data_IF_974501972423
#
_entry.id   IF_974501972423
#
_cell.length_a   1.000
_cell.length_b   1.000
_cell.length_c   1.000
_cell.angle_alpha   90.00
_cell.angle_beta   90.00
_cell.angle_gamma   90.00
#
_symmetry.space_group_name_H-M   'P 1'
#
loop_
_entity.id
_entity.type
_entity.pdbx_description
1 polymer ?
#
# COMPACT_ATOMS: atom_id res chain seq x y z
N UNK A 1 43.34 18.31 37.35
CA UNK A 1 43.16 16.77 36.98
C UNK A 1 42.19 16.95 38.58
N UNK A 2 40.54 16.04 37.82
CA UNK A 2 40.00 15.12 38.64
C UNK A 2 38.22 15.10 38.08
N UNK A 3 38.30 13.87 37.31
CA UNK A 3 37.07 13.69 36.53
C UNK A 3 36.16 13.01 37.86
N UNK A 4 34.85 13.28 38.02
CA UNK A 4 34.12 13.15 39.11
C UNK A 4 33.40 11.83 38.43
N UNK A 5 33.58 10.63 38.95
CA UNK A 5 33.44 9.11 38.78
C UNK A 5 32.30 8.48 39.29
N UNK A 6 31.18 10.24 40.00
CA UNK A 6 30.04 8.87 41.46
C UNK A 6 29.10 9.11 40.69
N UNK A 7 28.70 8.79 39.26
CA UNK A 7 27.32 9.15 38.60
C UNK A 7 26.87 7.83 38.42
N UNK A 8 27.85 7.16 38.20
CA UNK A 8 27.38 5.47 37.55
C UNK A 8 26.97 4.20 38.76
N UNK A 9 27.50 4.67 39.84
CA UNK A 9 27.46 3.31 41.00
C UNK A 9 26.38 3.89 41.54
N UNK A 10 25.81 4.70 41.88
CA UNK A 10 24.44 4.62 42.57
C UNK A 10 23.04 4.58 41.90
N UNK A 11 23.27 4.61 40.55
CA UNK A 11 21.75 3.91 39.84
C UNK A 11 21.71 2.26 39.51
N UNK A 12 23.00 1.77 39.92
CA UNK A 12 22.64 0.85 40.27
C UNK A 12 22.36 -0.84 41.31
N UNK A 13 22.47 0.31 42.27
CA UNK A 13 22.14 -0.12 43.29
C UNK A 13 20.41 0.34 44.39
N UNK A 14 19.30 0.84 43.15
CA UNK A 14 18.27 1.15 43.85
C UNK A 14 17.34 0.26 42.99
N UNK A 15 17.80 -0.79 41.44
CA UNK A 15 16.72 -1.66 41.10
C UNK A 15 16.94 -2.72 41.96
N UNK A 16 17.56 -3.13 43.12
CA UNK A 16 17.14 -4.21 43.99
C UNK A 16 16.41 -3.78 45.01
N UNK A 17 14.90 -4.07 45.50
CA UNK A 17 14.08 -3.99 46.23
C UNK A 17 12.51 -3.53 46.41
N UNK A 18 12.00 -4.18 45.10
CA UNK A 18 10.57 -4.88 45.76
C UNK A 18 9.87 -6.33 45.16
N UNK A 19 10.58 -7.32 46.42
CA UNK A 19 10.09 -8.64 46.11
C UNK A 19 9.33 -8.93 47.45
N UNK A 20 8.08 -9.16 47.01
CA UNK A 20 6.95 -10.13 48.01
C UNK A 20 5.72 -8.72 48.15
N UNK A 21 5.22 -8.84 47.72
CA UNK A 21 3.46 -9.08 47.90
C UNK A 21 3.08 -10.33 47.15
N UNK A 22 2.58 -10.97 48.12
CA UNK A 22 1.51 -12.66 47.56
C UNK A 22 0.30 -12.28 48.08
N UNK A 23 -0.29 -11.88 46.55
CA UNK A 23 -1.73 -12.40 46.57
C UNK A 23 -1.94 -13.53 46.16
N UNK A 24 -2.34 -13.92 47.23
CA UNK A 24 -2.90 -15.85 47.18
C UNK A 24 -4.32 -15.33 46.42
N UNK A 25 -4.83 -15.79 45.35
CA UNK A 25 -6.15 -15.84 44.56
C UNK A 25 -6.59 -17.13 44.85
N UNK A 26 -7.58 -17.33 44.81
CA UNK A 26 -8.23 -18.71 45.41
C UNK A 26 -7.94 -19.37 43.62
N UNK A 27 -7.56 -20.59 43.12
CA UNK A 27 -7.70 -21.29 42.33
C UNK A 27 -9.18 -21.80 41.99
N UNK A 28 -9.84 -21.01 41.44
CA UNK A 28 -11.82 -21.45 41.05
C UNK A 28 -11.30 -22.22 39.98
N UNK A 29 -11.40 -23.78 39.38
CA UNK A 29 -11.25 -24.31 38.56
C UNK A 29 -13.01 -24.47 38.12
N UNK A 30 -13.26 -23.46 36.77
CA UNK A 30 -13.97 -23.67 36.58
C UNK A 30 -14.03 -23.40 35.01
N UNK A 31 -14.29 -24.67 34.10
CA UNK A 31 -14.52 -25.53 32.65
C UNK A 31 -15.35 -24.84 32.27
N UNK A 32 -15.21 -23.87 31.37
CA UNK A 32 -16.24 -23.34 30.41
C UNK A 32 -15.78 -23.46 28.98
N UNK A 33 -16.03 -24.53 28.59
CA UNK A 33 -15.02 -24.51 26.71
C UNK A 33 -16.45 -23.86 25.94
N UNK A 34 -15.60 -22.60 25.84
CA UNK A 34 -16.62 -21.59 25.21
C UNK A 34 -15.63 -22.02 23.91
N UNK A 35 -16.32 -22.62 22.94
CA UNK A 35 -15.87 -23.11 21.51
C UNK A 35 -14.93 -21.87 20.55
N UNK A 36 -13.82 -21.99 21.08
CA UNK A 36 -13.01 -21.60 20.06
C UNK A 36 -12.89 -21.86 18.82
N UNK A 37 -14.06 -21.02 17.94
CA UNK A 37 -14.51 -20.80 16.77
C UNK A 37 -12.69 -21.51 15.61
N UNK A 38 -12.68 -22.65 15.72
CA UNK A 38 -11.30 -23.32 14.98
C UNK A 38 -11.79 -22.26 13.49
N UNK A 39 -10.91 -21.29 13.80
CA UNK A 39 -10.37 -20.55 12.51
C UNK A 39 -9.63 -20.99 12.05
N UNK A 40 -9.79 -21.92 10.87
CA UNK A 40 -8.91 -22.74 9.87
C UNK A 40 -7.61 -22.19 9.48
N UNK A 41 -6.62 -21.16 10.23
CA UNK A 41 -5.04 -20.82 10.19
C UNK A 41 -4.54 -22.27 9.88
N UNK A 42 -4.82 -22.32 8.38
CA UNK A 42 -3.59 -22.86 7.91
C UNK A 42 -2.25 -22.14 8.23
N UNK A 43 -1.62 -23.00 9.07
CA UNK A 43 -0.33 -22.78 9.42
C UNK A 43 0.51 -22.17 8.30
N UNK A 44 0.22 -20.49 8.06
CA UNK A 44 1.30 -19.77 6.91
C UNK A 44 2.57 -20.25 7.95
N UNK A 45 3.67 -20.66 7.19
CA UNK A 45 4.88 -20.60 7.70
C UNK A 45 5.51 -19.46 7.49
N UNK A 46 6.48 -18.82 8.13
CA UNK A 46 6.88 -17.35 7.86
C UNK A 46 7.52 -17.81 6.39
N UNK A 47 7.98 -16.42 6.25
CA UNK A 47 8.58 -15.88 4.91
C UNK A 47 9.96 -16.71 5.14
N UNK A 48 10.15 -16.40 4.07
CA UNK A 48 12.14 -16.73 3.59
C UNK A 48 12.16 -15.57 3.73
N UNK A 49 13.76 -15.15 4.33
CA UNK A 49 14.36 -13.80 3.78
C UNK A 49 15.02 -13.29 2.82
N UNK A 50 14.61 -12.61 2.20
CA UNK A 50 15.44 -11.97 0.56
C UNK A 50 15.83 -10.79 0.86
N UNK A 51 16.71 -10.67 -0.01
CA UNK A 51 17.27 -9.04 -0.28
C UNK A 51 16.72 -8.76 -1.78
N UNK A 52 15.90 -7.36 -1.72
CA UNK A 52 16.12 -6.62 -3.16
C UNK A 52 17.20 -5.37 -3.54
N UNK A 53 17.55 -5.93 -4.74
CA UNK A 53 18.75 -5.12 -4.94
C UNK A 53 18.62 -3.86 -5.25
N UNK A 54 19.46 -2.05 -5.20
CA UNK A 54 19.16 -1.43 -5.54
C UNK A 54 18.79 -1.53 -7.10
N UNK A 55 18.15 -1.08 -7.94
CA UNK A 55 17.92 -0.63 -9.18
C UNK A 55 17.63 0.55 -9.52
N UNK A 56 18.15 1.03 -10.54
CA UNK A 56 18.25 2.69 -11.15
C UNK A 56 16.61 3.01 -10.83
N UNK A 57 16.25 3.92 -10.56
CA UNK A 57 14.80 4.70 -10.64
C UNK A 57 13.91 4.14 -11.74
N UNK A 58 12.35 3.94 -11.60
CA UNK A 58 11.61 3.91 -12.69
C UNK A 58 11.56 5.12 -13.58
N UNK A 59 11.61 4.49 -14.42
CA UNK A 59 11.31 5.94 -15.74
C UNK A 59 9.93 5.54 -16.31
N UNK A 60 9.20 6.94 -16.93
CA UNK A 60 7.88 7.03 -17.68
C UNK A 60 7.62 5.95 -18.78
N UNK A 61 6.44 5.84 -18.34
CA UNK A 61 5.72 5.06 -19.42
C UNK A 61 5.19 5.66 -20.53
N UNK A 62 4.51 5.13 -21.46
CA UNK A 62 4.17 5.67 -23.18
C UNK A 62 3.05 6.32 -22.56
N UNK A 63 2.40 6.33 -21.42
CA UNK A 63 0.85 6.64 -20.99
C UNK A 63 1.22 7.49 -19.77
N UNK A 64 2.40 7.91 -19.80
CA UNK A 64 2.67 9.08 -18.36
C UNK A 64 2.96 8.76 -17.19
N UNK A 65 2.54 6.92 -16.98
CA UNK A 65 2.55 6.21 -16.13
C UNK A 65 3.85 5.26 -16.11
N UNK A 66 4.38 4.13 -15.03
CA UNK A 66 4.82 3.07 -15.43
C UNK A 66 4.48 2.51 -13.58
N UNK A 67 4.40 1.52 -13.70
CA UNK A 67 5.51 0.29 -12.92
C UNK A 67 6.38 -0.84 -12.81
N UNK A 68 6.51 -1.20 -11.56
CA UNK A 68 7.48 -2.36 -11.39
C UNK A 68 7.21 -3.14 -10.33
N UNK A 69 6.65 -4.70 -9.84
CA UNK A 69 6.57 -5.23 -9.03
C UNK A 69 8.04 -5.45 -8.08
N UNK A 70 8.01 -5.25 -6.94
CA UNK A 70 9.31 -5.16 -6.10
C UNK A 70 9.48 -6.37 -4.92
N UNK A 71 7.97 -6.42 -4.87
CA UNK A 71 7.67 -7.98 -3.53
C UNK A 71 6.09 -8.55 -4.38
N UNK A 72 6.14 -9.48 -4.28
CA UNK A 72 4.96 -10.13 -4.30
C UNK A 72 4.33 -10.45 -3.62
N UNK A 73 2.97 -11.02 -3.21
CA UNK A 73 2.30 -11.68 -2.23
C UNK A 73 2.68 -12.74 -1.74
N UNK A 74 2.45 -13.81 -2.79
CA UNK A 74 3.73 -15.13 -2.83
C UNK A 74 5.00 -15.01 -2.00
N UNK A 75 5.77 -14.11 -2.51
CA UNK A 75 6.75 -13.74 -1.40
C UNK A 75 6.89 -13.74 0.15
N UNK A 76 5.58 -12.64 0.73
CA UNK A 76 5.47 -12.26 2.22
C UNK A 76 4.37 -13.72 2.71
N UNK A 77 4.42 -14.44 2.16
CA UNK A 77 3.01 -15.62 2.44
C UNK A 77 1.67 -14.87 2.31
N UNK A 78 1.38 -13.63 1.94
CA UNK A 78 0.24 -13.47 1.13
C UNK A 78 -0.17 -11.97 2.35
N UNK A 79 0.92 -11.92 3.70
CA UNK A 79 1.05 -10.71 4.14
C UNK A 79 0.75 -9.08 3.15
N UNK A 80 1.51 -8.97 2.52
CA UNK A 80 1.78 -7.90 1.69
C UNK A 80 2.40 -7.90 0.03
N UNK A 81 2.20 -7.08 -0.47
CA UNK A 81 2.87 -6.92 -1.96
C UNK A 81 3.33 -5.71 -2.37
N UNK A 82 4.55 -5.14 -3.02
CA UNK A 82 5.00 -4.05 -2.78
C UNK A 82 5.72 -3.75 -4.40
N UNK A 83 4.75 -2.67 -5.00
CA UNK A 83 5.59 -2.34 -6.16
C UNK A 83 6.25 -0.51 -5.96
N UNK A 84 6.96 -0.31 -7.14
CA UNK A 84 7.02 1.16 -7.52
C UNK A 84 6.23 1.96 -8.65
N UNK A 85 6.25 2.76 -8.37
CA UNK A 85 5.09 3.54 -9.64
C UNK A 85 5.90 4.89 -10.28
N UNK A 86 5.77 5.45 -11.03
CA UNK A 86 6.16 6.68 -11.27
C UNK A 86 5.10 7.01 -12.16
N UNK A 87 4.64 8.51 -12.51
CA UNK A 87 3.39 9.44 -12.41
C UNK A 87 4.50 10.58 -13.15
N UNK A 88 4.00 10.77 -14.52
CA UNK A 88 4.75 11.95 -15.31
C UNK A 88 3.52 13.71 -14.42
N UNK A 89 4.11 14.66 -14.37
CA UNK A 89 3.46 15.51 -14.28
C UNK A 89 2.05 15.95 -14.85
N UNK A 90 1.54 16.23 -13.38
CA UNK A 90 -0.02 16.38 -13.86
C UNK A 90 -0.93 14.91 -14.41
N UNK A 91 -0.18 14.04 -14.21
CA UNK A 91 -0.91 12.68 -14.51
C UNK A 91 -1.46 12.24 -13.00
N UNK A 92 -3.10 11.27 -13.67
CA UNK A 92 -3.71 10.91 -12.23
C UNK A 92 -3.66 9.23 -12.67
N UNK A 93 -3.91 8.03 -11.47
CA UNK A 93 -3.78 7.09 -11.48
C UNK A 93 -4.77 6.43 -12.13
N UNK A 94 -5.44 7.03 -13.16
CA UNK A 94 -6.89 6.36 -13.45
C UNK A 94 -8.11 7.15 -12.36
N UNK A 95 -9.48 6.26 -12.58
CA UNK A 95 -10.43 6.90 -12.16
C UNK A 95 -10.51 6.70 -10.36
N UNK A 96 -11.13 8.14 -10.13
CA UNK A 96 -11.69 7.59 -8.82
C UNK A 96 -12.16 6.16 -8.25
N UNK A 97 -11.56 5.34 -7.48
CA UNK A 97 -12.06 4.07 -7.22
C UNK A 97 -12.08 4.11 -5.27
N UNK A 98 -12.69 2.46 -4.99
CA UNK A 98 -12.60 1.68 -3.77
C UNK A 98 -12.18 0.48 -3.85
N UNK A 99 -11.27 -0.12 -3.33
CA UNK A 99 -11.45 -1.79 -2.52
C UNK A 99 -12.23 -2.36 -2.05
N UNK A 100 -12.60 -3.05 -2.10
CA UNK A 100 -13.40 -3.37 -1.22
C UNK A 100 -12.54 -4.69 0.06
N UNK A 101 -11.33 -5.09 -0.20
CA UNK A 101 -10.44 -6.00 0.74
C UNK A 101 -9.19 -5.55 0.38
N UNK A 102 -9.03 -4.28 -0.35
CA UNK A 102 -7.41 -4.06 -0.04
C UNK A 102 -7.27 -2.95 0.37
N UNK A 103 -5.84 -2.72 1.58
CA UNK A 103 -5.57 -1.46 1.76
C UNK A 103 -3.71 -1.26 1.17
N UNK A 104 -3.99 0.31 1.09
CA UNK A 104 -2.82 0.40 0.08
C UNK A 104 -1.55 1.50 1.39
N UNK A 105 -0.66 1.61 1.30
CA UNK A 105 0.29 2.54 2.11
C UNK A 105 1.08 2.78 0.92
N UNK A 106 1.46 4.14 0.83
CA UNK A 106 1.75 4.77 0.07
C UNK A 106 3.02 5.58 0.77
N UNK A 107 4.53 4.77 -0.09
CA UNK A 107 5.54 6.10 0.44
C UNK A 107 6.14 6.99 -0.56
N UNK A 108 6.08 8.24 -0.61
CA UNK A 108 6.52 9.42 -1.81
C UNK A 108 8.12 9.31 -1.48
N UNK A 109 8.68 8.85 -2.66
CA UNK A 109 10.27 9.08 -2.71
C UNK A 109 10.44 10.08 -3.59
N UNK A 110 10.26 10.58 -4.89
CA UNK A 110 9.78 12.29 -5.08
C UNK A 110 8.96 12.81 -5.98
N UNK A 111 8.74 13.83 -6.00
CA UNK A 111 7.64 14.72 -5.78
C UNK A 111 7.08 14.79 -5.02
N UNK A 112 5.88 15.59 -5.46
CA UNK A 112 4.24 15.53 -4.27
C UNK A 112 3.27 14.88 -4.78
N UNK A 113 2.73 13.70 -4.11
CA UNK A 113 1.48 13.43 -4.35
C UNK A 113 0.07 13.80 -3.88
N UNK A 114 -1.45 14.28 -4.80
CA UNK A 114 -2.06 13.82 -4.48
C UNK A 114 -2.84 13.07 -4.35
N UNK A 115 -3.62 12.99 -3.04
CA UNK A 115 -4.79 12.08 -2.79
C UNK A 115 -6.08 12.56 -2.34
N UNK A 116 -6.84 12.38 -3.19
CA UNK A 116 -8.42 12.24 -2.98
C UNK A 116 -9.12 10.90 -1.60
N UNK A 117 -9.49 11.68 -0.59
CA UNK A 117 -9.74 10.39 0.22
C UNK A 117 -11.09 10.88 0.82
N UNK A 118 -12.15 10.08 0.57
CA UNK A 118 -13.63 10.34 0.59
C UNK A 118 -13.74 11.70 -0.40
N UNK A 119 -13.80 12.51 0.54
CA UNK A 119 -14.30 14.05 -0.14
C UNK A 119 -13.05 15.06 0.14
N UNK A 120 -11.72 14.47 1.16
CA UNK A 120 -11.11 15.51 1.23
C UNK A 120 -9.71 15.07 0.17
N UNK A 121 -8.44 16.33 -0.25
CA UNK A 121 -7.53 16.54 -1.07
C UNK A 121 -6.62 16.17 -0.12
N UNK A 122 -5.58 15.74 -0.28
CA UNK A 122 -4.51 15.46 0.86
C UNK A 122 -3.08 15.59 0.12
N UNK A 123 -1.79 16.47 0.26
CA UNK A 123 -1.02 16.17 -0.16
C UNK A 123 0.54 15.83 0.55
N UNK A 124 0.87 14.89 -0.17
CA UNK A 124 1.70 14.07 0.21
C UNK A 124 3.25 14.27 -0.36
N UNK A 125 4.02 14.54 0.00
CA UNK A 125 5.92 15.12 -0.06
C UNK A 125 6.66 13.81 -0.13
N UNK A 126 7.91 13.82 -0.79
CA UNK A 126 8.70 13.16 -0.75
C UNK A 126 9.22 12.92 1.08
N UNK A 127 9.29 11.43 1.14
CA UNK A 127 10.03 11.19 2.38
C UNK A 127 8.38 11.01 3.57
N UNK A 128 7.09 10.85 3.18
CA UNK A 128 5.74 11.09 3.62
C UNK A 128 5.35 9.58 3.30
N UNK A 129 4.64 9.33 4.47
CA UNK A 129 3.66 7.76 4.16
C UNK A 129 2.25 8.47 4.43
N UNK A 130 1.11 7.57 3.31
CA UNK A 130 -0.12 7.57 3.38
C UNK A 130 -0.61 6.62 3.23
N UNK A 131 -1.72 5.99 4.31
CA UNK A 131 -2.54 5.06 4.28
C UNK A 131 -3.92 5.46 3.68
N UNK A 132 -4.09 4.43 2.72
CA UNK A 132 -5.38 4.20 2.09
C UNK A 132 -6.29 2.93 2.23
N UNK A 133 -7.15 3.42 3.47
CA UNK A 133 -8.09 1.93 3.76
C UNK A 133 -8.80 1.88 2.98
N UNK A 134 -9.27 0.27 2.74
CA UNK A 134 -10.49 -0.19 2.48
C UNK A 134 -11.78 0.24 1.86
N UNK A 135 -12.64 0.03 1.18
CA UNK A 135 -13.85 0.89 1.62
C UNK A 135 -13.89 2.46 1.05
N UNK A 136 -13.34 3.10 1.14
CA UNK A 136 -12.63 4.68 1.10
C UNK A 136 -12.61 4.97 -0.48
N UNK A 137 -13.35 5.80 -1.14
CA UNK A 137 -12.97 6.53 -2.27
C UNK A 137 -11.63 7.10 -2.50
N UNK A 138 -11.09 6.67 -3.75
CA UNK A 138 -9.49 7.54 -2.98
C UNK A 138 -8.91 7.59 -4.69
N UNK A 139 -7.85 8.38 -5.22
CA UNK A 139 -7.39 8.13 -6.04
C UNK A 139 -5.91 9.26 -5.88
N UNK A 140 -5.05 8.77 -6.40
CA UNK A 140 -3.52 9.57 -6.82
C UNK A 140 -3.35 10.25 -8.03
N UNK A 141 -2.80 11.54 -7.87
CA UNK A 141 -1.89 11.96 -8.47
C UNK A 141 -1.01 12.97 -8.45
N UNK A 142 -0.16 12.91 -9.40
CA UNK A 142 0.86 13.95 -9.74
C UNK A 142 0.76 15.60 -9.68
N UNK A 143 0.86 15.82 -8.52
CA UNK A 143 0.33 17.53 -8.71
C UNK A 143 1.98 18.26 -9.05
N UNK A 144 2.48 18.11 -8.98
CA UNK A 144 3.78 18.49 -9.62
C UNK A 144 4.21 19.07 -10.94
N UNK A 145 5.31 19.27 -11.06
CA UNK A 145 6.33 19.73 -12.47
C UNK A 145 6.98 18.49 -12.74
N UNK A 146 7.58 17.76 -11.79
CA UNK A 146 8.85 16.86 -12.08
C UNK A 146 7.80 15.90 -11.94
N UNK A 147 8.48 14.59 -12.01
CA UNK A 147 8.33 13.32 -11.73
C UNK A 147 7.88 12.69 -10.76
N UNK A 148 6.85 12.40 -10.44
CA UNK A 148 6.12 12.01 -9.17
C UNK A 148 6.83 9.98 -8.82
N UNK A 149 7.73 9.28 -7.97
CA UNK A 149 7.71 8.44 -7.59
C UNK A 149 7.58 7.92 -6.22
N UNK A 150 6.65 6.83 -6.40
CA UNK A 150 6.57 6.19 -4.92
C UNK A 150 6.93 4.81 -4.87
N UNK A 151 6.41 4.19 -3.30
CA UNK A 151 6.49 2.61 -3.30
C UNK A 151 4.64 2.49 -3.01
N UNK A 152 4.00 1.81 -3.55
CA UNK A 152 2.68 1.76 -2.75
C UNK A 152 3.13 0.08 -2.57
N UNK A 153 2.53 -0.44 -1.06
CA UNK A 153 2.48 -1.79 -0.50
C UNK A 153 0.75 -2.32 -0.70
N UNK A 154 0.24 -3.20 -0.56
CA UNK A 154 -0.78 -3.69 -0.78
C UNK A 154 -0.78 -4.56 -0.12
N UNK A 155 -1.86 -4.53 1.07
CA UNK A 155 -2.48 -5.58 2.12
C UNK A 155 -3.63 -6.17 1.65
N UNK A 156 -3.38 -7.85 2.16
CA UNK A 156 -4.58 -8.47 2.42
C UNK A 156 -5.18 -9.15 0.77
N UNK A 157 -4.24 -8.56 -0.19
CA UNK A 157 -4.91 -9.10 -1.82
C UNK A 157 -3.60 -8.89 -2.46
N UNK A 158 -3.38 -10.02 -3.39
CA UNK A 158 -2.21 -10.08 -4.55
C UNK A 158 -2.53 -9.17 -5.48
N UNK A 159 -2.71 -7.60 -5.22
CA UNK A 159 -2.65 -6.76 -6.32
C UNK A 159 -2.03 -6.38 -7.05
N UNK A 160 -0.49 -6.82 -7.18
CA UNK A 160 0.18 -6.36 -7.98
C UNK A 160 -0.13 -7.77 -9.45
N UNK A 161 -1.20 -8.80 -9.19
CA UNK A 161 -1.34 -9.08 -10.44
C UNK A 161 -2.38 -8.56 -11.10
N UNK A 162 -3.23 -7.48 -10.23
CA UNK A 162 -3.81 -6.55 -11.54
C UNK A 162 -3.29 -5.59 -12.28
N UNK A 163 -2.38 -5.08 -11.50
CA UNK A 163 -1.21 -4.19 -11.87
C UNK A 163 -0.63 -4.68 -13.39
N UNK A 164 -0.15 -5.58 -12.77
CA UNK A 164 0.83 -6.39 -13.80
C UNK A 164 0.34 -6.85 -15.27
N UNK A 165 -1.21 -7.16 -15.03
CA UNK A 165 -2.30 -7.13 -15.93
C UNK A 165 -2.66 -5.74 -17.12
N UNK A 166 -2.61 -4.90 -16.34
CA UNK A 166 -2.90 -3.80 -16.72
C UNK A 166 -2.02 -2.68 -17.44
N UNK A 167 -0.34 -2.87 -16.44
CA UNK A 167 0.70 -2.22 -16.64
C UNK A 167 1.47 -3.00 -18.60
N UNK A 168 1.31 -4.62 -18.10
CA UNK A 168 2.71 -5.31 -18.61
C UNK A 168 1.78 -5.94 -19.64
N UNK A 169 0.25 -6.24 -19.55
CA UNK A 169 -0.27 -6.91 -21.13
C UNK A 169 -1.13 -5.91 -21.41
N UNK A 170 -2.55 -5.66 -21.03
CA UNK A 170 -3.67 -4.66 -21.44
C UNK A 170 -3.17 -3.32 -21.97
N UNK A 171 -2.39 -2.43 -21.53
CA UNK A 171 -1.56 -0.85 -22.08
C UNK A 171 -0.33 -1.52 -23.07
N UNK A 172 0.29 -2.33 -23.04
CA UNK A 172 0.84 -2.46 -24.39
C UNK A 172 0.23 -3.13 -25.51
N UNK A 173 -0.44 -4.14 -25.11
CA UNK A 173 -1.85 -4.72 -26.45
C UNK A 173 -2.17 -3.20 -26.82
N UNK A 174 -3.22 -2.35 -26.24
CA UNK A 174 -3.76 -1.14 -26.24
C UNK A 174 -3.02 -0.43 -27.51
N UNK A 175 -1.36 -0.12 -26.99
CA UNK A 175 -0.68 0.72 -27.99
C UNK A 175 -0.15 -0.20 -29.33
N UNK A 176 -0.24 -1.26 -29.27
CA UNK A 176 0.42 -1.94 -30.22
C UNK A 176 -0.69 -2.31 -31.51
N UNK A 177 -1.67 -2.17 -31.19
CA UNK A 177 -3.33 -2.46 -31.83
C UNK A 177 -3.71 -1.00 -32.22
N UNK A 178 -2.77 0.15 -31.50
CA UNK A 178 -3.63 1.20 -31.53
C UNK A 178 -5.01 1.76 -31.31
N UNK A 179 -5.66 1.01 -30.25
CA UNK A 179 -7.04 1.13 -30.18
C UNK A 179 -7.33 1.64 -28.84
N UNK A 180 -8.40 2.05 -28.07
CA UNK A 180 -9.14 2.46 -26.75
C UNK A 180 -8.95 1.37 -25.68
N UNK A 181 -9.12 1.97 -24.50
CA UNK A 181 -9.39 0.86 -23.46
C UNK A 181 -11.27 0.84 -23.59
N UNK A 182 -12.07 1.58 -24.43
CA UNK A 182 -13.37 1.26 -24.72
C UNK A 182 -13.60 0.16 -25.74
N UNK A 183 -12.20 -0.40 -26.01
CA UNK A 183 -12.84 -1.59 -27.49
C UNK A 183 -13.26 -2.48 -26.60
N UNK A 184 -14.43 -3.07 -26.92
CA UNK A 184 -15.04 -4.10 -26.44
C UNK A 184 -14.80 -5.55 -25.44
N UNK A 185 -13.57 -5.99 -26.22
CA UNK A 185 -12.52 -6.85 -25.67
C UNK A 185 -11.76 -6.30 -24.66
N UNK A 186 -11.41 -5.34 -24.83
CA UNK A 186 -10.41 -4.96 -23.51
C UNK A 186 -11.23 -4.04 -22.55
N UNK A 187 -12.26 -3.30 -22.46
CA UNK A 187 -13.47 -3.34 -21.94
C UNK A 187 -13.92 -4.11 -20.74
N UNK A 188 -14.39 -5.25 -21.70
CA UNK A 188 -14.35 -6.66 -20.90
C UNK A 188 -13.66 -7.36 -19.82
N UNK A 189 -12.10 -7.13 -20.37
CA UNK A 189 -11.05 -8.06 -19.57
C UNK A 189 -10.98 -7.20 -18.52
N UNK A 190 -11.14 -5.81 -18.60
CA UNK A 190 -10.89 -4.67 -17.57
C UNK A 190 -12.13 -4.90 -16.37
N UNK A 191 -12.94 -5.18 -16.87
CA UNK A 191 -14.44 -4.87 -15.98
C UNK A 191 -14.09 -6.51 -15.39
N UNK A 192 -13.67 -7.54 -16.06
CA UNK A 192 -13.64 -8.65 -15.49
C UNK A 192 -12.44 -9.10 -14.32
N UNK A 193 -11.25 -7.72 -14.57
CA UNK A 193 -10.33 -8.25 -13.51
C UNK A 193 -10.90 -7.66 -12.32
N UNK A 194 -11.34 -6.14 -12.46
CA UNK A 194 -11.89 -4.75 -11.34
C UNK A 194 -13.14 -6.13 -10.68
N UNK A 195 -14.36 -6.62 -10.93
CA UNK A 195 -14.54 -7.53 -10.38
C UNK A 195 -14.05 -9.04 -9.51
N UNK A 196 -12.80 -9.12 -10.36
CA UNK A 196 -11.63 -10.07 -9.17
C UNK A 196 -11.35 -9.86 -8.06
N UNK A 197 -10.52 -8.64 -8.37
CA UNK A 197 -10.14 -7.73 -7.27
C UNK A 197 -10.98 -6.51 -6.29
N UNK A 198 -12.29 -6.99 -6.98
CA UNK A 198 -13.29 -5.96 -5.74
C UNK A 198 -13.38 -4.42 -6.38
N UNK A 199 -12.65 -3.81 -7.07
CA UNK A 199 -12.75 -2.92 -7.72
C UNK A 199 -14.13 -2.02 -7.77
N UNK A 200 -14.51 -0.72 -7.65
CA UNK A 200 -15.78 -0.30 -7.77
C UNK A 200 -15.30 1.54 -8.10
N UNK A 201 -15.34 1.84 -9.81
CA UNK A 201 -14.65 2.65 -9.97
C UNK A 201 -15.94 3.99 -10.12
N UNK A 202 -15.90 5.28 -10.02
CA UNK A 202 -16.28 6.66 -10.06
C UNK A 202 -15.82 7.72 -11.43
N UNK A 203 -16.04 7.35 -12.30
CA UNK A 203 -15.56 8.03 -13.36
C UNK A 203 -16.23 9.62 -13.46
N UNK A 204 -17.51 9.19 -12.90
CA UNK A 204 -17.98 10.86 -13.10
C UNK A 204 -17.45 11.75 -11.75
N UNK A 205 -16.36 11.19 -11.11
CA UNK A 205 -15.57 12.07 -10.40
C UNK A 205 -14.35 12.80 -10.75
N UNK A 206 -14.25 12.09 -11.90
CA UNK A 206 -12.76 12.68 -12.91
C UNK A 206 -12.90 13.70 -13.25
N UNK A 207 -13.74 14.25 -13.53
CA UNK A 207 -13.67 15.47 -14.77
C UNK A 207 -13.99 16.58 -13.71
N UNK A 208 -13.56 16.70 -12.27
CA UNK A 208 -13.90 17.86 -11.57
C UNK A 208 -12.35 17.99 -11.04
N UNK A 209 -11.67 17.29 -10.83
CA UNK A 209 -10.22 16.76 -10.90
C UNK A 209 -9.68 17.32 -11.75
N UNK A 210 -9.75 16.30 -12.80
CA UNK A 210 -9.05 17.25 -13.88
C UNK A 210 -9.33 18.52 -14.26
N UNK A 211 -10.04 19.08 -14.52
CA UNK A 211 -10.51 20.66 -14.59
C UNK A 211 -9.79 21.46 -13.49
N UNK A 212 -9.88 20.98 -12.53
CA UNK A 212 -9.48 21.86 -11.10
C UNK A 212 -7.73 21.81 -10.87
N UNK A 213 -7.67 20.74 -11.45
CA UNK A 213 -6.09 20.56 -11.29
C UNK A 213 -5.26 20.61 -12.29
N UNK A 214 -6.12 20.27 -13.25
CA UNK A 214 -5.44 20.24 -14.71
C UNK A 214 -3.97 19.23 -15.28
N UNK A 215 -5.53 18.19 -15.14
CA UNK A 215 -4.83 16.75 -14.89
C UNK A 215 -4.87 16.14 -16.56
N UNK A 216 -4.22 15.17 -16.46
CA UNK A 216 -4.40 14.08 -17.75
C UNK A 216 -4.08 13.10 -17.91
#
# INVERSE_FOLDING_TARGET
MKVNETSRREAMQQMGLFAAALCILPLASCDNPSKESEINAATTKAPIPFLIPPKAPLEIGSLGSNMRTLIRSADTNTQFSCIEAVLAPKKIAGAPHKHNNLDELMYVLEGTASVLMGDEVIGVTAGSWHLRPRGIVHVVWNSGDENLRLIDMYFNQNFEDYLEEIYHKIIPEVIKRKISFEEPEIAKRVAELDKKFGLTYYPEKSQALIEKYGLS
#
